data_IF_493583199055
#
_entry.id   IF_493583199055
#
_cell.length_a   1.000
_cell.length_b   1.000
_cell.length_c   1.000
_cell.angle_alpha   90.00
_cell.angle_beta   90.00
_cell.angle_gamma   90.00
#
_symmetry.space_group_name_H-M   'P 1'
#
loop_
_entity.id
_entity.type
_entity.pdbx_description
1 polymer ?
#
# COMPACT_ATOMS: atom_id res chain seq x y z
N UNK A 1 -5.14 5.30 -28.45
CA UNK A 1 -6.29 5.93 -27.67
C UNK A 1 -5.42 5.99 -26.05
N UNK A 2 -5.48 6.56 -25.52
CA UNK A 2 -5.22 6.93 -24.27
C UNK A 2 -6.37 6.69 -23.46
N UNK A 3 -6.00 5.08 -22.31
CA UNK A 3 -7.15 4.10 -21.78
C UNK A 3 -7.75 5.33 -20.81
N UNK A 4 -9.18 5.12 -20.59
CA UNK A 4 -9.70 5.94 -19.44
C UNK A 4 -10.36 4.83 -18.68
N UNK A 5 -10.03 5.00 -17.53
CA UNK A 5 -10.39 3.80 -16.10
C UNK A 5 -11.97 4.32 -16.14
N UNK A 6 -12.97 3.01 -16.39
CA UNK A 6 -14.23 3.14 -16.09
C UNK A 6 -14.90 4.06 -14.27
N UNK A 7 -13.48 3.77 -13.49
CA UNK A 7 -13.62 4.32 -12.30
C UNK A 7 -13.72 5.77 -11.96
N UNK A 8 -14.78 6.53 -12.04
CA UNK A 8 -14.87 7.49 -11.34
C UNK A 8 -13.65 8.19 -10.25
N UNK A 9 -12.40 9.47 -10.64
CA UNK A 9 -13.07 10.40 -11.24
C UNK A 9 -12.41 10.77 -12.75
N UNK A 10 -11.77 9.15 -13.32
CA UNK A 10 -11.50 9.34 -14.64
C UNK A 10 -9.74 9.16 -14.26
N UNK A 11 -8.62 9.84 -15.31
CA UNK A 11 -7.20 9.07 -14.78
C UNK A 11 -6.48 10.03 -13.91
N UNK A 12 -6.46 8.58 -12.93
CA UNK A 12 -4.91 9.61 -12.11
C UNK A 12 -3.88 10.09 -12.13
N UNK A 13 -3.20 10.74 -11.23
CA UNK A 13 -1.68 11.12 -11.75
C UNK A 13 -0.81 10.27 -11.99
N UNK A 14 -1.06 9.24 -11.27
CA UNK A 14 -0.33 7.65 -11.12
C UNK A 14 -0.54 7.12 -12.36
N UNK A 15 -2.04 6.75 -12.84
CA UNK A 15 -2.05 6.60 -14.48
C UNK A 15 -1.21 7.14 -15.25
N UNK A 16 -1.19 8.42 -14.96
CA UNK A 16 -0.53 9.21 -16.20
C UNK A 16 1.01 9.32 -16.21
N UNK A 17 1.21 8.56 -15.27
CA UNK A 17 2.84 9.02 -15.15
C UNK A 17 3.75 7.42 -14.97
N UNK A 18 2.60 6.56 -14.90
CA UNK A 18 3.27 5.29 -14.78
C UNK A 18 4.00 4.58 -16.15
N UNK A 19 4.05 5.16 -16.75
CA UNK A 19 4.51 4.56 -18.53
C UNK A 19 3.27 3.72 -19.01
N UNK A 20 4.16 2.50 -19.35
CA UNK A 20 3.53 1.18 -19.13
C UNK A 20 2.88 0.15 -18.54
N UNK A 21 1.75 -0.03 -18.78
CA UNK A 21 0.85 -0.96 -17.69
C UNK A 21 0.56 -2.06 -19.06
N UNK A 22 1.14 -3.51 -18.64
CA UNK A 22 0.63 -4.66 -19.28
C UNK A 22 -1.16 -4.39 -19.59
N UNK A 23 -1.22 -5.03 -20.20
CA UNK A 23 -2.76 -5.61 -20.46
C UNK A 23 -2.80 -7.24 -20.32
N UNK A 24 -4.39 -7.47 -19.35
CA UNK A 24 -4.11 -9.02 -19.26
C UNK A 24 -5.83 -9.20 -19.65
N UNK A 25 -5.52 -10.58 -20.48
CA UNK A 25 -6.56 -10.94 -20.97
C UNK A 25 -7.95 -10.91 -20.18
N UNK A 26 -9.00 -11.05 -20.79
CA UNK A 26 -10.91 -11.18 -20.00
C UNK A 26 -10.51 -13.07 -20.08
N UNK A 27 -11.09 -12.92 -18.34
CA UNK A 27 -11.19 -14.38 -18.42
C UNK A 27 -12.23 -15.35 -19.44
N UNK A 28 -11.71 -16.14 -20.44
CA UNK A 28 -12.38 -16.74 -21.41
C UNK A 28 -12.38 -17.98 -20.75
N UNK A 29 -14.06 -18.51 -20.66
CA UNK A 29 -14.69 -20.05 -21.15
C UNK A 29 -14.60 -20.32 -19.25
N UNK A 30 -14.94 -21.86 -19.27
CA UNK A 30 -14.89 -22.54 -17.72
C UNK A 30 -13.49 -22.63 -16.94
N UNK A 31 -12.78 -22.21 -16.28
CA UNK A 31 -11.50 -22.36 -15.80
C UNK A 31 -11.52 -23.15 -14.10
N UNK A 32 -10.89 -23.43 -13.85
CA UNK A 32 -10.57 -24.31 -12.30
C UNK A 32 -9.05 -23.64 -11.60
N UNK A 33 -9.26 -23.45 -10.60
CA UNK A 33 -7.74 -23.67 -9.74
C UNK A 33 -8.25 -24.11 -8.00
N UNK A 34 -7.00 -23.90 -7.90
CA UNK A 34 -7.05 -23.85 -6.11
C UNK A 34 -7.59 -22.87 -5.77
N UNK A 35 -6.54 -21.38 -5.82
CA UNK A 35 -7.22 -20.44 -5.54
C UNK A 35 -8.07 -19.30 -6.46
N UNK A 36 -9.03 -18.90 -6.06
CA UNK A 36 -9.73 -17.04 -6.30
C UNK A 36 -9.17 -16.60 -5.65
N UNK A 37 -8.73 -15.56 -6.94
CA UNK A 37 -8.83 -14.35 -5.82
C UNK A 37 -9.68 -12.79 -6.82
N UNK A 38 -10.63 -12.32 -5.99
CA UNK A 38 -11.59 -11.19 -6.07
C UNK A 38 -10.98 -10.08 -5.89
N UNK A 39 -10.67 -8.99 -7.04
CA UNK A 39 -9.64 -7.76 -7.17
C UNK A 39 -8.20 -8.02 -7.41
N UNK A 40 -7.74 -7.50 -8.13
CA UNK A 40 -6.25 -6.63 -8.53
C UNK A 40 -5.61 -5.90 -8.12
N UNK A 41 -6.44 -5.59 -6.95
CA UNK A 41 -5.17 -4.53 -5.91
C UNK A 41 -4.03 -4.84 -4.75
N UNK A 42 -3.28 -4.04 -4.27
CA UNK A 42 -2.51 -4.78 -3.62
C UNK A 42 -2.55 -5.76 -2.90
N UNK A 43 -3.45 -6.15 -2.37
CA UNK A 43 -3.61 -7.56 -1.19
C UNK A 43 -3.74 -8.78 -1.91
N UNK A 44 -4.67 -8.81 -3.48
CA UNK A 44 -4.74 -9.60 -4.38
C UNK A 44 -4.11 -9.79 -5.25
N UNK A 45 -3.04 -9.25 -5.43
CA UNK A 45 -1.55 -9.36 -6.40
C UNK A 45 -0.51 -10.00 -5.90
N UNK A 46 -0.34 -9.48 -4.20
CA UNK A 46 0.50 -10.59 -3.12
C UNK A 46 0.24 -11.50 -2.70
N UNK A 47 -1.34 -11.44 -2.80
CA UNK A 47 -1.48 -13.62 -2.31
C UNK A 47 -1.52 -14.09 -3.16
N UNK A 48 -2.04 -13.85 -4.83
CA UNK A 48 -1.16 -14.20 -5.76
C UNK A 48 0.09 -14.74 -5.79
N UNK A 49 1.37 -13.68 -5.69
CA UNK A 49 2.47 -13.74 -6.06
C UNK A 49 2.59 -15.03 -5.18
N UNK A 50 2.83 -14.81 -3.62
CA UNK A 50 3.29 -15.86 -2.85
C UNK A 50 2.40 -17.00 -2.63
N UNK A 51 1.57 -17.43 -3.57
CA UNK A 51 0.56 -18.29 -3.61
C UNK A 51 1.40 -19.53 -4.72
N UNK A 52 1.15 -18.40 -6.02
CA UNK A 52 1.57 -19.07 -7.30
C UNK A 52 2.87 -19.80 -6.81
N UNK A 53 3.90 -18.83 -6.57
CA UNK A 53 5.58 -19.07 -6.14
C UNK A 53 5.58 -20.07 -5.48
N UNK A 54 4.42 -20.40 -4.42
CA UNK A 54 4.65 -22.08 -4.21
C UNK A 54 3.71 -23.36 -4.73
N UNK A 55 3.58 -22.91 -5.86
CA UNK A 55 3.15 -23.91 -6.95
C UNK A 55 1.74 -23.92 -6.84
N UNK A 56 0.86 -23.43 -6.13
CA UNK A 56 -0.49 -22.80 -5.95
C UNK A 56 -1.43 -22.83 -7.54
N UNK A 57 -2.27 -23.14 -8.12
CA UNK A 57 -2.66 -22.37 -9.19
C UNK A 57 -3.64 -21.47 -9.05
N UNK A 58 -3.41 -20.30 -8.96
CA UNK A 58 -3.81 -19.39 -8.84
C UNK A 58 -4.69 -17.89 -10.13
N UNK A 59 -5.87 -18.09 -10.18
CA UNK A 59 -6.68 -16.68 -10.77
C UNK A 59 -6.93 -15.47 -10.09
N UNK A 60 -6.65 -14.39 -10.47
CA UNK A 60 -6.95 -13.00 -10.21
C UNK A 60 -8.00 -12.64 -10.86
N UNK A 61 -9.43 -12.07 -10.90
CA UNK A 61 -10.63 -11.18 -11.20
C UNK A 61 -10.17 -10.03 -11.07
N UNK A 62 -10.31 -9.11 -12.04
CA UNK A 62 -10.46 -7.66 -11.83
C UNK A 62 -11.11 -7.55 -12.95
N UNK A 63 -12.07 -6.33 -11.86
CA UNK A 63 -13.34 -5.87 -12.78
C UNK A 63 -13.16 -4.64 -14.22
N UNK A 64 -12.21 -4.31 -13.62
CA UNK A 64 -11.28 -3.20 -14.91
C UNK A 64 -9.88 -3.64 -15.08
N UNK A 65 -9.09 -2.89 -15.37
CA UNK A 65 -7.41 -2.61 -14.92
C UNK A 65 -6.87 -2.80 -13.70
N UNK A 66 -6.08 -3.72 -13.48
CA UNK A 66 -5.08 -3.65 -12.16
C UNK A 66 -4.82 -2.79 -11.91
N UNK A 67 -5.30 -2.28 -10.67
CA UNK A 67 -4.80 -0.82 -9.95
C UNK A 67 -6.25 0.08 -10.17
N UNK A 68 -6.89 0.12 -10.85
CA UNK A 68 -8.10 1.58 -10.87
C UNK A 68 -8.40 1.65 -9.66
N UNK A 69 -8.53 0.85 -9.00
CA UNK A 69 -9.44 0.99 -7.66
C UNK A 69 -8.28 1.53 -6.64
N UNK A 70 -8.42 1.75 -5.20
CA UNK A 70 -8.18 2.39 -4.43
C UNK A 70 -6.31 2.05 -4.19
N UNK A 71 -6.24 1.43 -4.82
CA UNK A 71 -4.44 0.34 -4.86
C UNK A 71 -3.89 1.49 -5.62
N UNK A 72 -4.35 2.08 -6.85
CA UNK A 72 -3.68 3.10 -7.86
C UNK A 72 -4.07 4.80 -7.47
N UNK A 73 -5.20 4.71 -6.31
CA UNK A 73 -5.28 5.68 -6.58
C UNK A 73 -5.05 6.71 -5.08
N UNK A 74 -4.12 6.11 -4.38
CA UNK A 74 -3.79 6.64 -3.17
C UNK A 74 -2.61 7.58 -2.92
N UNK A 75 -2.56 8.36 -1.91
CA UNK A 75 -1.61 9.50 -2.05
C UNK A 75 -0.08 8.70 -1.52
N UNK A 76 0.44 7.39 -2.18
CA UNK A 76 1.55 6.84 -2.07
C UNK A 76 2.29 7.24 -0.80
N UNK A 77 1.84 7.45 0.33
CA UNK A 77 2.89 7.67 1.73
C UNK A 77 3.07 6.20 1.79
N UNK A 78 4.12 5.94 2.30
CA UNK A 78 4.92 4.71 2.89
C UNK A 78 5.17 5.29 4.29
N UNK A 79 4.12 5.06 5.15
CA UNK A 79 4.12 5.51 6.87
C UNK A 79 4.51 4.39 7.88
N UNK A 80 4.76 4.60 9.02
CA UNK A 80 5.05 3.67 9.88
C UNK A 80 3.72 3.35 11.13
N UNK A 81 3.91 2.70 11.71
CA UNK A 81 3.00 2.11 12.82
C UNK A 81 1.53 2.30 11.93
N UNK A 82 0.78 2.49 13.36
CA UNK A 82 -0.77 2.12 12.66
C UNK A 82 -0.95 3.72 12.51
N UNK A 83 -2.64 3.38 12.06
CA UNK A 83 -3.36 5.20 11.76
C UNK A 83 -3.66 5.82 13.18
N UNK A 84 -3.27 5.02 14.00
CA UNK A 84 -3.94 6.04 15.64
C UNK A 84 -2.29 5.63 16.13
N UNK A 85 -1.69 6.69 16.46
CA UNK A 85 -0.57 6.97 17.21
C UNK A 85 -0.39 6.33 18.62
N UNK A 86 0.46 5.51 18.89
CA UNK A 86 0.67 4.63 20.07
C UNK A 86 0.27 4.95 21.18
N UNK A 87 0.28 6.18 21.74
CA UNK A 87 -0.36 6.63 22.68
C UNK A 87 -1.61 6.97 22.87
N UNK A 88 -2.33 6.88 21.80
CA UNK A 88 -3.78 6.46 21.67
C UNK A 88 -4.34 5.48 21.65
N UNK A 89 -3.39 3.95 21.30
CA UNK A 89 -3.63 2.74 21.18
C UNK A 89 -3.35 2.01 22.70
N UNK A 90 -2.25 2.27 23.07
CA UNK A 90 -1.67 2.00 24.68
C UNK A 90 -2.58 2.16 25.41
N UNK A 91 -3.63 2.65 25.72
CA UNK A 91 -4.07 3.07 26.83
C UNK A 91 -5.47 1.87 26.53
N UNK A 92 -5.84 1.68 25.67
CA UNK A 92 -6.85 0.76 24.78
C UNK A 92 -6.64 -0.63 25.14
N UNK A 93 -5.42 -0.69 24.26
CA UNK A 93 -5.29 -2.79 23.91
C UNK A 93 -3.95 -2.75 25.11
N UNK A 94 -3.27 -1.77 25.54
CA UNK A 94 -2.18 -2.28 26.21
C UNK A 94 -0.33 -1.90 25.27
N UNK A 95 0.50 -1.84 26.36
CA UNK A 95 1.73 -1.80 25.52
C UNK A 95 2.00 -2.92 24.52
N UNK A 96 2.45 -3.81 24.91
CA UNK A 96 2.33 -5.28 24.46
C UNK A 96 2.04 -5.73 23.02
N UNK A 97 0.72 -5.44 23.05
CA UNK A 97 0.09 -5.65 21.80
C UNK A 97 0.19 -4.21 20.59
N UNK A 98 0.18 -2.94 21.39
CA UNK A 98 0.71 -1.70 20.84
C UNK A 98 1.82 -2.35 20.18
N UNK A 99 2.82 -2.57 20.78
CA UNK A 99 4.21 -2.76 20.54
C UNK A 99 4.37 -3.90 19.06
N UNK A 100 3.28 -4.89 19.62
CA UNK A 100 3.48 -5.73 18.29
C UNK A 100 2.86 -5.14 16.84
N UNK A 101 1.86 -4.34 17.18
CA UNK A 101 1.36 -4.47 16.00
C UNK A 101 2.18 -2.86 15.33
N UNK A 102 2.74 -2.44 15.84
CA UNK A 102 3.79 -1.40 15.26
C UNK A 102 5.13 -2.11 14.75
N UNK A 103 5.47 -3.09 15.54
CA UNK A 103 6.34 -3.93 15.13
C UNK A 103 6.15 -4.96 13.02
N UNK A 104 5.00 -4.97 13.28
CA UNK A 104 4.47 -5.49 12.30
C UNK A 104 4.34 -4.56 11.40
N UNK A 105 4.11 -3.24 11.67
CA UNK A 105 4.19 -2.14 10.35
C UNK A 105 5.59 -1.75 10.21
N UNK A 106 6.80 -2.15 10.66
CA UNK A 106 7.91 -1.88 10.23
C UNK A 106 8.61 -3.30 9.70
N UNK A 107 8.03 -4.15 10.23
CA UNK A 107 8.67 -5.83 9.44
C UNK A 107 7.79 -5.55 8.07
N UNK A 108 6.57 -5.33 7.80
CA UNK A 108 5.55 -5.12 6.50
C UNK A 108 6.04 -3.83 5.58
N UNK A 109 6.99 -2.16 6.46
CA UNK A 109 7.92 -1.93 5.34
C UNK A 109 8.99 -2.71 4.47
N UNK A 110 9.82 -3.21 5.48
CA UNK A 110 11.05 -3.97 4.75
C UNK A 110 10.87 -4.93 4.46
N UNK A 111 9.92 -5.72 4.80
CA UNK A 111 9.25 -6.87 3.40
C UNK A 111 8.43 -6.12 2.16
N UNK A 112 8.12 -5.27 1.93
CA UNK A 112 7.95 -4.06 1.06
C UNK A 112 9.22 -3.58 0.15
N UNK A 113 10.08 -3.01 0.70
CA UNK A 113 11.34 -2.94 0.58
C UNK A 113 12.14 -3.96 -0.23
N UNK A 114 12.24 -4.57 0.38
CA UNK A 114 12.83 -6.35 0.03
C UNK A 114 12.04 -6.37 -1.36
N UNK A 115 10.76 -6.64 -1.34
CA UNK A 115 10.55 -7.08 -2.58
C UNK A 115 10.50 -7.02 -3.73
N UNK A 116 11.04 -5.24 -3.56
CA UNK A 116 10.89 -4.24 -4.49
C UNK A 116 12.28 -4.44 -4.96
N UNK A 117 13.33 -4.70 -4.35
CA UNK A 117 15.06 -4.61 -4.91
C UNK A 117 15.27 -6.08 -5.73
N UNK A 118 14.59 -7.53 -4.42
CA UNK A 118 14.79 -8.61 -5.37
C UNK A 118 13.89 -8.35 -6.68
N UNK A 119 13.12 -8.06 -6.64
CA UNK A 119 12.16 -7.98 -8.16
C UNK A 119 12.25 -6.75 -9.35
N UNK A 120 13.16 -5.92 -8.68
CA UNK A 120 13.42 -4.91 -9.98
C UNK A 120 12.73 -3.87 -10.04
N UNK A 121 11.79 -3.94 -8.60
CA UNK A 121 10.58 -2.60 -9.30
C UNK A 121 11.08 -1.03 -8.28
N UNK A 122 11.19 -0.52 -9.65
CA UNK A 122 11.43 0.81 -9.61
C UNK A 122 9.68 1.94 -8.86
N UNK A 123 9.73 1.64 -7.02
CA UNK A 123 8.67 2.74 -7.34
C UNK A 123 8.65 3.98 -6.95
N UNK A 124 9.67 4.64 -7.41
CA UNK A 124 10.48 5.66 -6.75
C UNK A 124 10.16 6.40 -5.27
N UNK A 125 10.72 5.11 -4.62
CA UNK A 125 10.54 5.66 -3.42
C UNK A 125 11.41 6.54 -3.45
N UNK A 126 11.05 7.69 -2.67
CA UNK A 126 12.17 8.75 -1.95
C UNK A 126 11.56 8.88 -0.42
N UNK A 127 12.48 8.47 0.31
CA UNK A 127 12.91 8.23 2.18
C UNK A 127 12.52 9.79 2.77
N UNK A 128 11.77 9.99 3.75
CA UNK A 128 11.77 10.75 4.76
C UNK A 128 10.26 11.68 4.49
N UNK A 129 9.52 11.59 5.85
CA UNK A 129 7.91 12.65 5.95
C UNK A 129 8.62 13.56 6.94
N UNK A 130 7.48 14.95 6.44
CA UNK A 130 7.25 15.76 7.48
C UNK A 130 5.94 15.89 7.89
N UNK A 131 5.69 16.17 9.57
CA UNK A 131 4.80 15.97 9.78
C UNK A 131 4.50 17.29 10.74
N UNK A 132 3.40 18.53 10.56
CA UNK A 132 4.01 19.37 10.97
C UNK A 132 2.57 19.93 11.70
N UNK A 133 3.18 21.23 13.02
CA UNK A 133 2.17 21.47 13.86
C UNK A 133 1.41 22.63 13.71
N UNK A 134 -0.04 22.73 13.39
CA UNK A 134 -0.45 24.52 12.75
C UNK A 134 -1.39 24.74 14.10
N UNK A 135 -1.84 24.32 15.23
CA UNK A 135 -1.87 24.53 16.65
C UNK A 135 -1.53 24.50 17.94
N UNK A 136 -1.40 25.46 18.65
CA UNK A 136 -0.39 25.33 20.11
C UNK A 136 -1.08 23.73 20.27
N UNK A 137 -2.23 23.93 20.77
CA UNK A 137 -2.72 22.59 21.53
C UNK A 137 -1.89 21.44 21.29
N UNK A 138 -1.59 20.83 19.92
CA UNK A 138 -0.77 19.82 19.52
C UNK A 138 0.70 19.84 19.85
N UNK A 139 1.48 21.11 20.16
CA UNK A 139 3.09 21.13 20.57
C UNK A 139 3.73 20.26 21.14
N UNK A 140 2.51 20.04 22.25
CA UNK A 140 3.80 18.77 23.23
C UNK A 140 3.37 17.67 22.98
N UNK A 141 2.13 17.02 22.27
CA UNK A 141 2.95 15.84 21.81
C UNK A 141 3.53 15.91 21.10
N UNK A 142 3.58 16.55 19.83
CA UNK A 142 3.96 16.47 18.94
C UNK A 142 5.82 16.21 19.49
N UNK A 143 6.30 17.17 20.29
CA UNK A 143 7.35 17.55 21.29
C UNK A 143 7.79 16.24 21.77
N UNK A 144 7.00 15.86 22.72
CA UNK A 144 7.18 14.03 23.53
C UNK A 144 7.23 12.51 22.20
N UNK A 145 6.41 12.58 21.56
CA UNK A 145 6.04 11.45 20.70
C UNK A 145 8.02 10.83 19.95
N UNK A 146 8.51 11.82 19.75
CA UNK A 146 10.30 11.37 19.17
C UNK A 146 10.69 10.41 20.40
N UNK A 147 10.78 11.10 21.51
CA UNK A 147 11.02 10.27 22.88
C UNK A 147 10.47 8.72 23.04
N UNK A 148 9.30 9.40 23.31
CA UNK A 148 8.78 7.68 23.41
C UNK A 148 8.50 6.31 22.22
N UNK A 149 8.70 7.01 21.13
CA UNK A 149 9.12 6.44 19.85
C UNK A 149 10.29 5.98 19.74
N UNK A 150 11.54 6.37 20.35
CA UNK A 150 12.79 5.94 20.67
C UNK A 150 13.18 5.34 21.75
N UNK A 151 12.62 5.47 22.97
CA UNK A 151 13.06 4.80 24.08
C UNK A 151 11.91 3.74 24.55
N UNK A 152 10.81 3.34 23.57
CA UNK A 152 9.76 2.51 23.79
C UNK A 152 9.75 1.60 22.71
N UNK A 153 9.54 2.18 21.55
CA UNK A 153 8.95 1.33 20.46
C UNK A 153 10.29 0.85 19.79
N UNK A 154 11.29 1.53 20.04
CA UNK A 154 12.93 1.21 19.78
C UNK A 154 13.23 2.04 18.02
N UNK A 155 12.17 2.80 18.11
CA UNK A 155 12.22 3.63 16.57
C UNK A 155 12.46 4.76 16.69
N UNK A 156 14.52 5.32 16.45
CA UNK A 156 15.28 6.10 16.24
C UNK A 156 14.61 7.37 15.20
N UNK A 157 13.93 6.83 14.19
CA UNK A 157 14.06 7.96 13.34
C UNK A 157 13.26 8.93 13.26
N UNK A 158 12.47 9.40 14.19
CA UNK A 158 11.81 10.84 14.25
C UNK A 158 12.53 11.25 15.28
N UNK A 159 12.52 12.82 14.58
CA UNK A 159 13.17 14.14 15.46
C UNK A 159 12.14 15.08 14.86
N UNK A 160 12.18 16.21 16.50
CA UNK A 160 11.32 17.11 16.57
C UNK A 160 12.23 18.12 15.85
N UNK A 161 11.51 19.24 15.44
CA UNK A 161 12.16 20.33 14.71
C UNK A 161 11.18 21.69 15.41
N UNK A 162 12.18 22.95 15.29
CA UNK A 162 11.34 24.27 16.17
C UNK A 162 10.84 25.19 14.80
N UNK A 163 10.24 25.86 15.38
CA UNK A 163 9.86 26.33 14.14
C UNK A 163 9.97 27.48 13.24
N UNK A 164 11.76 27.87 13.54
CA UNK A 164 12.20 27.91 12.36
C UNK A 164 12.99 26.95 11.40
N UNK A 165 13.67 25.89 11.98
CA UNK A 165 13.86 24.64 11.17
C UNK A 165 12.62 24.58 10.57
N UNK A 166 11.83 24.28 10.30
CA UNK A 166 10.12 23.67 10.02
C UNK A 166 9.80 25.26 8.79
N UNK A 167 10.58 26.34 8.94
CA UNK A 167 9.87 27.00 8.51
C UNK A 167 11.01 26.80 6.85
N UNK A 168 12.29 27.25 7.57
CA UNK A 168 13.43 26.96 6.13
C UNK A 168 13.57 25.59 5.71
N UNK A 169 12.51 24.24 5.86
CA UNK A 169 12.60 23.24 5.06
C UNK A 169 11.07 23.77 4.21
N UNK A 170 9.93 24.03 4.47
CA UNK A 170 9.07 24.23 4.28
C UNK A 170 8.71 25.65 3.54
N UNK A 171 9.74 26.59 3.31
CA UNK A 171 9.48 27.90 3.24
C UNK A 171 8.37 28.58 3.64
N UNK A 172 7.85 28.72 4.54
CA UNK A 172 6.15 28.59 5.51
C UNK A 172 6.51 29.04 7.23
N UNK A 173 6.43 30.36 7.60
CA UNK A 173 6.51 30.56 8.65
C UNK A 173 5.30 30.00 9.49
N UNK A 174 4.40 29.39 8.72
CA UNK A 174 2.87 29.17 9.09
C UNK A 174 3.14 28.02 10.52
N UNK A 175 3.62 27.45 10.54
CA UNK A 175 4.13 25.98 11.43
C UNK A 175 4.79 26.66 12.93
N UNK A 176 4.29 26.37 14.00
CA UNK A 176 5.00 25.97 14.92
C UNK A 176 6.18 25.07 15.50
N UNK A 177 5.91 24.48 14.65
CA UNK A 177 7.42 22.92 14.67
C UNK A 177 6.59 21.77 13.64
N UNK A 178 7.48 20.48 13.87
CA UNK A 178 6.88 19.65 13.66
C UNK A 178 7.84 18.20 13.87
N UNK A 179 7.37 16.99 13.59
CA UNK A 179 8.43 16.41 13.60
C UNK A 179 8.96 15.77 12.05
N UNK A 180 10.56 15.30 11.94
CA UNK A 180 10.68 14.54 10.55
C UNK A 180 10.91 12.81 11.15
N UNK A 181 10.26 12.48 9.73
CA UNK A 181 10.71 10.85 10.25
C UNK A 181 11.53 10.37 8.90
N UNK A 182 12.98 9.80 9.20
CA UNK A 182 13.42 9.50 8.35
C UNK A 182 13.27 7.88 7.81
N UNK A 183 12.57 7.46 8.77
CA UNK A 183 12.16 6.14 8.57
C UNK A 183 11.08 5.91 7.47
N UNK A 184 10.19 6.40 7.18
CA UNK A 184 8.90 6.73 6.60
C UNK A 184 9.63 7.53 5.12
N UNK A 185 8.72 7.54 3.91
CA UNK A 185 9.31 7.85 2.80
C UNK A 185 7.31 8.44 1.98
N UNK A 186 7.73 8.24 0.44
CA UNK A 186 6.21 7.94 -0.56
C UNK A 186 6.82 7.15 -1.51
N UNK A 187 5.79 6.41 -2.12
CA UNK A 187 6.10 5.78 -3.51
C UNK A 187 5.08 6.31 -4.65
N UNK A 188 5.48 5.86 -5.85
CA UNK A 188 4.51 5.68 -6.48
C UNK A 188 4.04 4.44 -6.85
N UNK A 189 2.73 4.45 -5.85
CA UNK A 189 1.75 3.44 -5.82
C UNK A 189 1.61 2.45 -7.18
N UNK A 190 1.09 2.77 -8.19
CA UNK A 190 1.09 2.04 -9.42
C UNK A 190 2.13 1.64 -10.07
N UNK A 191 3.53 2.27 -9.86
CA UNK A 191 4.42 1.41 -10.43
C UNK A 191 4.88 0.23 -9.66
N UNK A 192 4.64 0.12 -8.05
CA UNK A 192 4.29 -0.82 -7.27
C UNK A 192 3.54 -2.00 -7.48
N UNK A 193 2.34 -1.65 -8.00
CA UNK A 193 1.21 -2.34 -8.45
C UNK A 193 1.48 -3.36 -9.64
N UNK A 194 2.16 -2.19 -10.65
CA UNK A 194 2.45 -3.04 -12.18
C UNK A 194 3.40 -3.54 -11.95
N UNK A 195 4.64 -3.18 -10.65
CA UNK A 195 5.81 -4.51 -10.52
C UNK A 195 5.19 -5.78 -9.56
N UNK A 196 4.81 -5.36 -9.35
CA UNK A 196 3.90 -6.59 -7.90
C UNK A 196 2.93 -7.60 -9.25
N UNK A 197 1.94 -7.15 -10.06
CA UNK A 197 1.00 -7.86 -11.07
C UNK A 197 1.93 -8.79 -11.75
N UNK A 198 3.08 -7.91 -12.58
CA UNK A 198 4.25 -8.44 -13.56
C UNK A 198 4.74 -9.95 -12.51
N UNK A 199 5.67 -9.33 -11.44
CA UNK A 199 6.11 -10.68 -10.65
C UNK A 199 4.50 -11.89 -10.47
N UNK A 200 3.84 -11.45 -9.85
CA UNK A 200 3.24 -12.30 -9.88
C UNK A 200 2.51 -13.22 -11.00
N UNK A 201 2.47 -12.53 -11.73
CA UNK A 201 1.83 -12.97 -13.70
C UNK A 201 3.17 -13.78 -13.43
N UNK A 202 4.47 -13.58 -13.61
CA UNK A 202 5.63 -14.40 -13.96
C UNK A 202 6.05 -16.05 -13.23
N UNK A 203 5.49 -15.44 -11.86
CA UNK A 203 5.36 -16.71 -10.80
C UNK A 203 4.21 -17.63 -11.02
N UNK A 204 2.95 -17.85 -11.72
CA UNK A 204 2.50 -18.48 -12.75
C UNK A 204 0.66 -17.77 -12.27
N UNK A 205 1.00 -17.29 -11.45
CA UNK A 205 -0.69 -16.61 -11.53
C UNK A 205 -1.00 -16.00 -12.67
N UNK A 206 -2.39 -16.86 -12.57
CA UNK A 206 -3.39 -16.06 -14.25
C UNK A 206 -3.94 -14.69 -13.76
N UNK A 207 -4.09 -13.17 -13.94
CA UNK A 207 -4.60 -12.46 -14.21
C UNK A 207 -5.53 -12.08 -15.04
N UNK A 208 -6.72 -11.91 -14.77
CA UNK A 208 -7.64 -11.42 -16.00
C UNK A 208 -8.41 -10.28 -15.70
N UNK A 209 -8.18 -8.98 -16.54
CA UNK A 209 -8.94 -7.44 -16.32
C UNK A 209 -10.38 -8.02 -17.15
N UNK A 210 -10.97 -7.02 -16.79
CA UNK A 210 -12.58 -7.06 -17.44
C UNK A 210 -13.41 -8.03 -16.77
N UNK A 211 -12.80 -8.62 -16.26
CA UNK A 211 -13.82 -9.69 -15.41
C UNK A 211 -14.38 -9.74 -14.18
N UNK A 212 -15.45 -8.98 -14.20
CA UNK A 212 -16.26 -8.59 -12.91
C UNK A 212 -16.75 -9.83 -12.53
N UNK A 213 -16.91 -10.24 -11.03
CA UNK A 213 -17.81 -11.10 -10.92
C UNK A 213 -18.79 -10.64 -10.11
N UNK A 214 -20.29 -11.25 -10.58
CA UNK A 214 -21.41 -10.75 -10.24
C UNK A 214 -21.77 -12.00 -9.44
N UNK A 215 -21.50 -13.11 -9.33
CA UNK A 215 -22.14 -14.25 -8.46
C UNK A 215 -20.86 -14.78 -7.87
N UNK A 216 -21.30 -15.34 -6.62
CA UNK A 216 -20.73 -16.69 -5.83
C UNK A 216 -21.67 -17.48 -5.33
N UNK A 217 -21.29 -19.08 -5.32
CA UNK A 217 -22.06 -20.02 -4.71
C UNK A 217 -21.49 -20.38 -4.60
N UNK A 218 -21.71 -22.16 -3.57
CA UNK A 218 -21.02 -23.11 -3.33
C UNK A 218 -21.99 -24.44 -4.02
N UNK A 219 -21.12 -24.91 -4.78
CA UNK A 219 -21.83 -26.55 -5.59
C UNK A 219 -20.81 -27.16 -5.15
N UNK A 220 -21.37 -28.29 -5.04
CA UNK A 220 -20.52 -29.92 -4.61
C UNK A 220 -19.41 -29.70 -3.67
N UNK A 221 -19.32 -28.77 -2.79
CA UNK A 221 -18.40 -28.05 -2.06
C UNK A 221 -17.05 -27.53 -2.80
N UNK A 222 -17.60 -26.99 -3.65
CA UNK A 222 -16.19 -26.12 -4.28
C UNK A 222 -17.44 -24.34 -4.75
N UNK A 223 -16.59 -23.47 -4.31
CA UNK A 223 -16.72 -22.30 -4.58
C UNK A 223 -16.75 -21.91 -6.52
N UNK A 224 -17.86 -21.57 -6.69
CA UNK A 224 -17.95 -20.74 -8.15
C UNK A 224 -18.08 -19.69 -8.23
N UNK A 225 -17.30 -18.88 -8.75
CA UNK A 225 -17.68 -17.38 -9.23
C UNK A 225 -18.12 -17.26 -10.95
N UNK A 226 -19.19 -16.53 -10.75
CA UNK A 226 -19.64 -16.12 -12.23
C UNK A 226 -19.09 -14.38 -13.08
N UNK A 227 -18.76 -14.38 -13.86
CA UNK A 227 -18.24 -13.10 -14.35
C UNK A 227 -19.45 -12.54 -15.20
N UNK A 228 -19.15 -11.56 -15.44
CA UNK A 228 -20.62 -10.59 -16.25
C UNK A 228 -19.85 -10.89 -18.07
N UNK A 229 -18.94 -11.59 -18.10
CA UNK A 229 -18.64 -12.09 -19.41
C UNK A 229 -18.57 -13.42 -19.93
#
# INVERSE_FOLDING_TARGET
MTYQSPISPGVSWYEASVGERPDYATLDGSQSCDVLIIGGGFTGLSAAYHLAAKGVSVIVLEQAKLGDGASGRNGGQFGTGQRAWVEEMEPEIGFERSKALFDMAEDAKAHMLAFADVHGIDMDYVPGQLSVVHKPSYLKDYQSHPGIMAERYNYPHLTWMGAKETADRLGSSRYLGGTRDTGTGHIHPMKFLVGLAKTAAKAGAQLCENSKVIKLATERGKVVAQTAA
#
